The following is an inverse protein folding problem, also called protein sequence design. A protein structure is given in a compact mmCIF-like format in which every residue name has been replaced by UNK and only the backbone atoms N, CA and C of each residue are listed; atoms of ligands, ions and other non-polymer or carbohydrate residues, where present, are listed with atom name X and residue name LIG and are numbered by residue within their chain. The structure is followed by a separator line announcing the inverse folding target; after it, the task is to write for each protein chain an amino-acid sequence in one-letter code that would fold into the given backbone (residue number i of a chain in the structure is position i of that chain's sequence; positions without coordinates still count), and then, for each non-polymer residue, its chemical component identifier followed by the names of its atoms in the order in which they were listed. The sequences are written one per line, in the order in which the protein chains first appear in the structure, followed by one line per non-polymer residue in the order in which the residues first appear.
data_IF_800917319334
#
_entry.id   IF_800917319334
#
_cell.length_a   1.000
_cell.length_b   1.000
_cell.length_c   1.000
_cell.angle_alpha   90.00
_cell.angle_beta   90.00
_cell.angle_gamma   90.00
#
_symmetry.space_group_name_H-M   'P 1'
#
loop_
_entity.id
_entity.type
_entity.pdbx_description
1 polymer ?
#
# COMPACT_ATOMS: atom_id res chain seq x y z
N UNK A 1 7.05 8.34 8.58
CA UNK A 1 5.37 8.67 7.72
C UNK A 1 5.97 8.79 6.37
N UNK A 2 5.67 7.81 4.92
CA UNK A 2 5.91 7.49 3.77
C UNK A 2 4.73 8.51 3.41
N UNK A 3 5.21 8.89 1.79
CA UNK A 3 4.39 10.04 0.87
C UNK A 3 3.00 9.62 0.90
N UNK A 4 2.63 7.96 0.67
CA UNK A 4 1.73 7.79 0.45
C UNK A 4 0.41 7.64 2.06
N UNK A 5 1.12 7.54 2.66
CA UNK A 5 0.33 7.77 4.09
C UNK A 5 0.45 9.14 4.70
N UNK A 6 1.08 9.93 4.03
CA UNK A 6 0.61 11.32 4.42
C UNK A 6 -0.35 12.12 3.02
N UNK A 7 -0.67 11.33 1.97
CA UNK A 7 -1.31 11.46 1.13
C UNK A 7 -2.81 10.95 1.19
N UNK A 8 -2.84 9.96 2.13
CA UNK A 8 -4.12 8.93 2.51
C UNK A 8 -4.76 9.77 3.58
N UNK A 9 -3.83 10.51 4.50
CA UNK A 9 -4.28 10.94 5.68
C UNK A 9 -4.94 12.64 4.98
N UNK A 10 -4.31 12.91 4.40
CA UNK A 10 -4.95 14.34 3.84
C UNK A 10 -6.20 14.14 2.89
N UNK A 11 -6.71 13.00 2.26
CA UNK A 11 -7.34 12.79 1.93
C UNK A 11 -8.41 12.41 2.68
N UNK A 12 -7.68 11.63 3.63
CA UNK A 12 -9.25 11.08 4.91
C UNK A 12 -9.44 12.71 5.41
N UNK A 13 -9.09 13.45 5.55
CA UNK A 13 -9.57 14.68 6.63
C UNK A 13 -10.43 15.52 5.68
N UNK A 14 -10.57 15.58 4.20
CA UNK A 14 -11.06 16.34 3.38
C UNK A 14 -12.50 15.56 2.68
N UNK A 15 -12.40 14.16 3.38
CA UNK A 15 -13.48 13.08 2.98
C UNK A 15 -14.71 13.70 2.59
N UNK A 16 -15.29 14.24 3.76
CA UNK A 16 -16.82 14.77 4.11
C UNK A 16 -17.04 15.83 2.53
N UNK A 17 -16.15 16.70 2.03
CA UNK A 17 -16.09 17.31 0.92
C UNK A 17 -15.65 17.04 -0.45
N UNK A 18 -14.89 15.58 -0.60
CA UNK A 18 -14.09 14.91 -1.38
C UNK A 18 -14.22 13.58 -1.28
N UNK A 19 -15.27 12.87 -1.46
CA UNK A 19 -15.66 11.13 -1.09
C UNK A 19 -14.77 10.39 -1.96
N UNK A 20 -14.30 10.70 -3.32
CA UNK A 20 -13.80 9.94 -4.04
C UNK A 20 -12.55 10.09 -4.27
N UNK A 21 -11.75 9.22 -4.51
CA UNK A 21 -10.87 8.52 -5.29
C UNK A 21 -10.54 8.54 -6.51
N UNK A 22 -10.04 9.27 -7.52
CA UNK A 22 -9.58 9.62 -8.65
C UNK A 22 -7.91 8.43 -9.11
N UNK A 23 -8.11 7.03 -9.89
CA UNK A 23 -6.74 6.53 -10.16
C UNK A 23 -5.82 7.62 -10.84
N UNK A 24 -4.90 7.54 -10.70
CA UNK A 24 -4.16 8.40 -12.03
C UNK A 24 -2.58 7.81 -12.60
N UNK A 25 -2.74 7.71 -13.55
CA UNK A 25 -1.56 7.11 -14.09
C UNK A 25 -0.67 8.07 -14.49
N UNK A 26 0.39 8.30 -15.01
CA UNK A 26 1.38 9.22 -15.35
C UNK A 26 1.62 8.27 -16.73
N UNK A 27 0.92 9.18 -17.94
CA UNK A 27 0.64 7.91 -19.36
C UNK A 27 1.65 8.67 -20.06
N UNK A 28 2.89 7.76 -20.29
CA UNK A 28 3.61 7.89 -20.85
C UNK A 28 4.01 6.17 -21.36
N UNK A 29 5.29 5.84 -22.12
CA UNK A 29 5.54 4.10 -22.44
C UNK A 29 6.30 3.51 -21.83
N UNK A 30 6.54 4.17 -20.42
CA UNK A 30 6.89 3.34 -19.13
C UNK A 30 5.84 3.02 -17.85
N UNK A 31 4.87 3.37 -17.94
CA UNK A 31 3.15 3.17 -17.37
C UNK A 31 3.10 1.69 -17.75
N UNK A 32 2.72 0.88 -17.05
CA UNK A 32 2.34 -0.42 -17.16
C UNK A 32 1.16 -0.55 -17.83
N UNK A 33 0.20 -1.69 -19.20
CA UNK A 33 -0.21 -1.46 -19.39
C UNK A 33 -1.85 -1.78 -18.98
N UNK A 34 -1.94 -2.41 -17.20
CA UNK A 34 -2.68 -2.30 -16.46
C UNK A 34 -2.92 -1.54 -15.64
N UNK A 35 -2.01 -0.16 -15.47
CA UNK A 35 -2.21 1.16 -14.73
C UNK A 35 -2.69 1.99 -15.97
N UNK A 36 -2.23 2.09 -17.26
CA UNK A 36 -2.90 2.41 -18.36
C UNK A 36 -4.63 2.71 -17.95
N UNK A 37 -5.14 1.56 -17.98
CA UNK A 37 -6.53 1.16 -18.07
C UNK A 37 -7.27 1.64 -16.91
N UNK A 38 -6.56 1.76 -15.58
CA UNK A 38 -7.31 2.36 -14.46
C UNK A 38 -6.85 3.43 -14.35
N UNK A 39 -6.67 4.03 -15.30
CA UNK A 39 -5.98 5.66 -15.49
C UNK A 39 -8.26 6.33 -15.82
N UNK A 40 -8.28 7.41 -14.54
CA UNK A 40 -9.09 7.53 -15.03
C UNK A 40 -11.05 7.09 -14.11
N UNK A 41 -10.24 5.83 -13.08
CA UNK A 41 -11.33 5.36 -11.95
C UNK A 41 -11.22 5.98 -11.48
N UNK A 42 -12.81 6.10 -10.90
CA UNK A 42 -13.52 6.73 -9.77
C UNK A 42 -13.73 6.17 -8.99
N UNK A 43 -13.79 5.86 -7.84
CA UNK A 43 -14.90 5.06 -6.64
C UNK A 43 -14.84 5.56 -5.35
N UNK A 44 -15.16 5.40 -4.65
CA UNK A 44 -15.88 5.67 -3.35
C UNK A 44 -14.37 5.76 -2.48
N UNK A 45 -13.96 6.67 -1.30
CA UNK A 45 -13.00 6.17 -0.62
C UNK A 45 -12.57 4.98 0.20
N UNK A 46 -13.90 4.61 0.39
CA UNK A 46 -13.96 3.42 0.95
C UNK A 46 -14.34 1.89 0.60
N UNK A 47 -14.12 2.50 -0.63
CA UNK A 47 -13.95 0.72 -2.11
C UNK A 47 -13.37 0.03 -1.42
N UNK A 48 -13.28 -1.05 -1.59
CA UNK A 48 -12.69 -2.44 -1.32
C UNK A 48 -11.41 -2.10 -2.05
N UNK A 49 -11.49 -1.94 -3.47
CA UNK A 49 -10.66 -2.03 -4.42
C UNK A 49 -9.79 -0.94 -4.03
N UNK A 50 -9.70 0.05 -3.13
CA UNK A 50 -8.27 0.52 -2.50
C UNK A 50 -7.92 -0.20 -1.66
N UNK A 51 -7.81 -1.46 -1.11
CA UNK A 51 -7.45 -2.01 0.01
C UNK A 51 -6.05 -2.70 -0.86
N UNK A 52 -5.96 -3.06 -1.80
CA UNK A 52 -5.00 -3.88 -2.73
C UNK A 52 -4.28 -2.65 -3.88
N UNK A 53 -5.42 -1.92 -4.55
CA UNK A 53 -4.71 -0.85 -5.72
C UNK A 53 -4.59 0.45 -5.29
N UNK A 54 -4.62 0.99 -4.29
CA UNK A 54 -4.07 1.66 -3.62
C UNK A 54 -2.42 2.88 -4.07
N UNK A 55 -1.91 3.09 -4.72
CA UNK A 55 -0.85 3.52 -5.77
C UNK A 55 0.03 3.95 -4.37
N UNK A 56 1.78 3.26 -4.68
CA UNK A 56 2.30 2.71 -5.77
C UNK A 56 1.76 0.95 -5.85
N UNK A 57 1.56 0.28 -6.50
CA UNK A 57 1.44 -0.64 -7.28
C UNK A 57 2.45 -1.62 -7.09
N UNK A 58 3.67 -1.21 -6.95
CA UNK A 58 4.81 -2.22 -7.33
C UNK A 58 6.00 -0.97 -7.93
N UNK A 59 6.99 -1.73 -7.73
CA UNK A 59 8.24 -1.34 -7.58
C UNK A 59 8.67 0.11 -9.12
N UNK A 60 9.03 1.45 -8.83
CA UNK A 60 8.68 2.23 -9.52
C UNK A 60 7.31 2.83 -10.40
N UNK A 61 6.17 2.47 -9.17
CA UNK A 61 5.22 2.99 -9.93
C UNK A 61 5.16 4.34 -9.34
N UNK A 62 4.51 5.12 -10.35
CA UNK A 62 4.39 6.93 -10.61
C UNK A 62 2.96 7.13 -10.62
N UNK A 63 1.90 5.99 -10.46
CA UNK A 63 0.52 6.50 -10.49
C UNK A 63 0.18 7.14 -8.85
N UNK A 64 -0.91 7.89 -8.68
CA UNK A 64 -1.20 8.05 -7.64
C UNK A 64 -2.88 8.04 -7.23
N UNK A 65 -3.19 7.79 -6.39
CA UNK A 65 -4.63 8.72 -5.73
C UNK A 65 -5.16 9.83 -5.56
N UNK A 66 -6.24 10.67 -6.00
CA UNK A 66 -6.17 12.47 -6.50
C UNK A 66 -7.57 12.25 -5.82
N UNK A 67 -8.35 13.32 -4.54
CA UNK A 67 -9.16 13.17 -4.03
C UNK A 67 -10.47 13.96 -4.59
N UNK A 68 -11.58 13.33 -5.43
CA UNK A 68 -12.51 14.34 -6.24
C UNK A 68 -14.02 14.43 -5.25
N UNK A 69 -14.12 16.02 -5.55
CA UNK A 69 -15.37 16.25 -5.24
C UNK A 69 -16.46 16.16 -5.92
N UNK A 70 -17.68 16.42 -5.41
CA UNK A 70 -18.98 16.26 -6.45
C UNK A 70 -18.60 17.92 -8.06
N UNK A 71 -17.84 18.83 -7.28
CA UNK A 71 -17.88 20.21 -7.96
C UNK A 71 -16.81 19.22 -9.38
N UNK A 72 -15.87 18.70 -8.98
CA UNK A 72 -14.57 18.06 -9.66
C UNK A 72 -15.83 17.40 -10.76
N UNK A 73 -16.59 16.41 -10.53
CA UNK A 73 -17.23 15.45 -11.39
C UNK A 73 -18.16 16.46 -12.15
N UNK A 74 -18.73 17.31 -12.08
CA UNK A 74 -19.39 18.27 -12.88
C UNK A 74 -18.24 19.21 -13.83
N UNK A 75 -17.43 19.32 -13.14
CA UNK A 75 -16.28 20.95 -14.27
C UNK A 75 -16.21 20.07 -15.03
N UNK A 76 -15.27 18.45 -15.12
CA UNK A 76 -14.38 17.87 -15.66
C UNK A 76 -15.23 16.68 -16.46
N UNK A 77 -16.78 16.80 -16.06
CA UNK A 77 -17.47 15.64 -16.67
C UNK A 77 -17.51 14.17 -16.51
N UNK A 78 -17.20 14.42 -15.40
CA UNK A 78 -16.46 12.83 -15.12
C UNK A 78 -17.64 11.75 -14.59
N UNK A 79 -17.53 10.68 -14.56
CA UNK A 79 -18.45 9.78 -13.61
C UNK A 79 -17.82 8.82 -12.94
N UNK A 80 -18.68 8.50 -11.68
CA UNK A 80 -17.77 7.35 -10.49
C UNK A 80 -18.16 6.24 -11.59
N UNK A 81 -17.08 5.07 -11.05
CA UNK A 81 -17.27 4.26 -11.94
C UNK A 81 -17.34 2.98 -11.48
N UNK A 82 -17.37 1.52 -11.68
CA UNK A 82 -17.90 0.49 -11.58
C UNK A 82 -15.93 -0.22 -11.23
N UNK A 83 -15.92 -0.39 -10.19
CA UNK A 83 -14.43 -1.09 -9.64
C UNK A 83 -14.26 -2.33 -10.86
N UNK A 84 -13.08 -2.52 -11.65
CA UNK A 84 -13.02 -3.78 -12.53
C UNK A 84 -12.24 -4.88 -11.74
N UNK A 85 -12.79 -5.96 -12.12
CA UNK A 85 -12.34 -7.42 -11.53
C UNK A 85 -11.67 -7.56 -12.77
N UNK A 86 -10.43 -7.45 -12.33
CA UNK A 86 -9.69 -7.73 -13.26
C UNK A 86 -9.10 -9.70 -12.55
N UNK A 87 -9.66 -10.13 -11.70
CA UNK A 87 -9.06 -11.40 -10.82
C UNK A 87 -7.71 -11.39 -10.62
N UNK A 88 -7.45 -12.36 -10.41
CA UNK A 88 -5.77 -12.94 -9.35
C UNK A 88 -5.21 -13.15 -10.50
N UNK A 89 -3.67 -13.19 -10.70
CA UNK A 89 -2.58 -14.10 -11.08
C UNK A 89 -1.88 -15.44 -10.21
N UNK A 90 -1.43 -16.43 -10.20
CA UNK A 90 -0.63 -16.99 -9.08
C UNK A 90 1.31 -16.66 -9.57
N UNK A 91 1.39 -16.49 -8.14
CA UNK A 91 2.69 -16.05 -8.82
C UNK A 91 3.47 -17.02 -7.85
N UNK A 92 4.62 -17.53 -7.88
CA UNK A 92 5.81 -18.36 -7.27
C UNK A 92 6.84 -17.35 -6.73
N UNK A 93 6.74 -17.83 -5.35
CA UNK A 93 7.95 -17.01 -5.16
C UNK A 93 9.27 -17.59 -5.23
N UNK A 94 10.56 -17.01 -5.61
CA UNK A 94 11.23 -17.93 -6.65
C UNK A 94 12.37 -17.95 -5.25
N UNK A 95 11.98 -17.84 -4.04
CA UNK A 95 13.22 -18.04 -3.54
C UNK A 95 12.79 -18.91 -1.84
N UNK A 96 11.12 -19.20 -1.25
CA UNK A 96 10.53 -20.38 -0.97
C UNK A 96 10.06 -21.22 -1.63
N UNK A 97 9.44 -21.18 -3.00
CA UNK A 97 8.58 -22.11 -3.63
C UNK A 97 7.36 -21.77 -3.33
N UNK A 98 6.45 -20.58 -2.55
CA UNK A 98 5.64 -20.67 -2.44
C UNK A 98 4.90 -19.97 -3.03
N UNK A 99 3.21 -20.45 -3.19
CA UNK A 99 2.41 -19.89 -4.64
C UNK A 99 1.95 -18.76 -3.86
N UNK A 100 1.39 -17.49 -4.18
CA UNK A 100 0.57 -16.23 -3.78
C UNK A 100 -0.39 -16.36 -5.03
N UNK A 101 -1.50 -15.73 -4.59
CA UNK A 101 -2.53 -15.30 -5.49
C UNK A 101 -2.31 -13.36 -5.18
N UNK A 102 -2.04 -13.13 -6.58
CA UNK A 102 -2.03 -11.52 -6.31
C UNK A 102 -2.67 -11.26 -7.72
N UNK A 103 -3.51 -10.28 -7.08
CA UNK A 103 -4.38 -9.31 -8.29
C UNK A 103 -3.25 -8.61 -9.31
N UNK A 104 -4.24 -8.88 -10.29
CA UNK A 104 -3.72 -8.63 -11.73
C UNK A 104 -3.42 -7.34 -12.52
N UNK A 105 -2.05 -7.25 -11.97
CA UNK A 105 -1.32 -4.72 -12.49
C UNK A 105 -0.67 -4.98 -10.99
N UNK A 106 -0.79 -5.60 -10.23
CA UNK A 106 0.00 -5.31 -8.69
C UNK A 106 1.26 -6.39 -8.31
N UNK A 107 2.05 -6.17 -8.44
CA UNK A 107 3.36 -6.61 -7.99
C UNK A 107 2.92 -7.37 -6.55
N UNK A 108 4.09 -8.64 -6.94
CA UNK A 108 3.79 -9.40 -5.60
C UNK A 108 4.35 -8.73 -4.63
N UNK A 109 3.83 -8.65 -3.27
CA UNK A 109 3.51 -7.63 -2.03
C UNK A 109 3.77 -6.35 -1.91
N UNK A 110 2.80 -6.03 -3.37
CA UNK A 110 2.21 -4.67 -3.14
C UNK A 110 0.50 -4.34 -2.81
N UNK A 111 -0.08 -5.85 -2.81
CA UNK A 111 -0.96 -6.17 -2.56
C UNK A 111 -1.65 -5.18 -1.65
N UNK A 112 -1.32 -4.01 -1.24
CA UNK A 112 -2.28 -3.68 0.18
C UNK A 112 -2.17 -2.12 -0.44
N UNK A 113 -3.09 -1.21 0.85
CA UNK A 113 -3.14 -0.25 1.16
C UNK A 113 -1.92 0.94 1.78
N UNK A 114 -0.33 1.13 1.00
CA UNK A 114 0.02 1.98 2.02
C UNK A 114 -0.11 2.87 3.01
N UNK A 115 -1.21 3.73 2.62
CA UNK A 115 -1.67 4.86 3.38
C UNK A 115 -2.55 3.89 4.34
N UNK A 116 -3.19 3.16 4.95
CA UNK A 116 -3.43 2.37 6.04
C UNK A 116 -2.63 1.55 6.82
N UNK A 117 -1.35 1.04 6.45
CA UNK A 117 -0.40 0.48 7.24
C UNK A 117 -0.29 1.51 8.33
N UNK A 118 0.45 0.64 9.11
CA UNK A 118 0.82 1.18 10.26
C UNK A 118 2.35 0.91 10.27
N UNK A 119 3.17 1.59 9.34
CA UNK A 119 4.24 1.52 8.90
C UNK A 119 4.95 1.14 10.06
N UNK A 120 5.07 1.47 11.24
CA UNK A 120 6.00 0.89 12.57
C UNK A 120 5.79 -0.68 12.91
N UNK A 121 4.39 -0.98 12.79
CA UNK A 121 4.00 -2.21 13.19
C UNK A 121 4.43 -3.44 11.89
N UNK A 122 4.25 -2.72 10.56
CA UNK A 122 4.58 -3.89 9.88
C UNK A 122 6.13 -3.80 9.63
N UNK A 123 7.10 -2.56 9.71
CA UNK A 123 7.94 -2.97 10.00
C UNK A 123 8.56 -3.89 10.88
N UNK A 124 8.06 -3.96 12.10
CA UNK A 124 8.44 -4.57 13.27
C UNK A 124 8.10 -6.43 12.98
N UNK A 125 6.68 -6.53 12.10
CA UNK A 125 6.89 -7.51 11.72
C UNK A 125 7.51 -8.47 10.56
N UNK A 126 7.99 -7.58 9.72
CA UNK A 126 9.23 -7.85 8.87
C UNK A 126 10.73 -8.02 9.44
N UNK A 127 10.77 -7.25 10.80
CA UNK A 127 11.83 -7.34 10.98
C UNK A 127 11.76 -8.61 12.08
N UNK A 128 10.73 -9.12 12.80
CA UNK A 128 10.59 -10.50 13.55
C UNK A 128 10.48 -11.41 12.74
N UNK A 129 10.22 -11.35 11.42
CA UNK A 129 10.14 -12.54 10.59
C UNK A 129 11.49 -12.74 9.61
N UNK A 130 12.27 -11.59 9.87
CA UNK A 130 14.40 -11.85 9.21
C UNK A 130 14.60 -12.66 10.71
N UNK A 131 14.40 -11.83 12.03
CA UNK A 131 14.94 -12.35 12.78
C UNK A 131 14.62 -14.17 13.15
N UNK A 132 13.44 -14.62 12.80
CA UNK A 132 12.92 -16.14 13.19
C UNK A 132 14.23 -16.80 11.71
N UNK A 133 14.48 -16.19 11.00
CA UNK A 133 15.62 -16.64 9.74
C UNK A 133 17.23 -16.32 9.56
N UNK A 134 17.24 -15.70 10.96
CA UNK A 134 18.88 -15.46 11.27
C UNK A 134 19.35 -16.68 12.27
N UNK A 135 20.44 -17.20 12.03
CA UNK A 135 21.09 -17.91 13.04
C UNK A 135 21.31 -17.37 14.43
N UNK A 136 21.08 -18.24 15.33
CA UNK A 136 20.45 -18.16 16.80
C UNK A 136 21.37 -17.01 17.52
N UNK A 137 22.44 -16.58 16.99
CA UNK A 137 23.26 -15.61 17.81
C UNK A 137 23.30 -14.33 16.77
N UNK A 138 22.81 -14.19 15.80
CA UNK A 138 22.75 -12.76 15.12
C UNK A 138 21.37 -12.28 15.51
N UNK A 139 20.38 -13.65 15.30
CA UNK A 139 18.91 -13.29 15.79
C UNK A 139 18.38 -12.63 16.92
N UNK A 140 19.38 -12.92 18.30
CA UNK A 140 19.16 -12.48 19.34
C UNK A 140 19.70 -11.19 19.91
N UNK A 141 20.39 -11.07 18.64
CA UNK A 141 21.53 -9.35 19.16
C UNK A 141 20.34 -8.62 18.41
N UNK A 142 19.87 -8.98 17.46
CA UNK A 142 19.01 -8.16 16.62
C UNK A 142 17.66 -7.99 17.25
N UNK A 143 16.89 -8.91 17.70
CA UNK A 143 15.93 -8.57 18.69
C UNK A 143 16.28 -7.73 20.26
N UNK A 144 17.32 -7.75 20.72
CA UNK A 144 18.17 -6.69 21.71
C UNK A 144 17.88 -5.77 21.36
N UNK A 145 18.63 -5.39 19.83
CA UNK A 145 17.88 -4.10 19.23
C UNK A 145 17.00 -3.23 18.88
N UNK A 146 16.11 -4.62 18.70
CA UNK A 146 14.66 -3.75 18.26
C UNK A 146 13.46 -3.57 19.56
N UNK A 147 13.69 -3.69 20.82
CA UNK A 147 13.15 -3.54 21.66
C UNK A 147 13.30 -2.42 21.69
N UNK A 148 12.09 -1.47 21.71
CA UNK A 148 12.13 -0.41 22.57
C UNK A 148 12.31 0.28 23.79
N UNK A 149 13.11 1.06 23.93
CA UNK A 149 13.33 1.84 25.16
C UNK A 149 12.35 2.50 25.70
N UNK A 150 11.77 2.21 26.89
CA UNK A 150 10.52 2.59 27.85
C UNK A 150 10.66 4.29 27.52
N UNK A 151 9.98 5.04 27.90
CA UNK A 151 9.89 6.65 28.05
C UNK A 151 11.04 7.06 29.24
N UNK A 152 11.57 5.81 30.48
CA UNK A 152 12.05 6.14 31.83
C UNK A 152 13.45 5.74 31.31
N UNK A 153 14.38 5.16 29.97
CA UNK A 153 15.06 4.87 29.48
C UNK A 153 16.03 3.41 30.26
N UNK A 154 15.36 2.43 30.75
CA UNK A 154 15.49 1.27 31.19
C UNK A 154 14.66 0.31 30.23
N UNK A 155 15.71 -0.54 29.66
CA UNK A 155 15.21 -2.20 28.80
C UNK A 155 14.75 -2.79 29.77
N UNK A 156 13.77 -2.96 29.40
CA UNK A 156 12.82 -4.27 29.99
C UNK A 156 13.61 -5.42 29.48
N UNK A 157 14.70 -6.17 30.22
CA UNK A 157 15.06 -7.24 30.12
C UNK A 157 14.07 -8.37 30.03
N UNK A 158 14.27 -9.57 28.98
CA UNK A 158 13.22 -10.60 29.72
C UNK A 158 14.60 -11.48 30.27
N UNK A 159 13.75 -11.53 31.53
CA UNK A 159 14.17 -12.65 32.53
C UNK A 159 14.19 -14.41 31.54
#
# INVERSE_FOLDING_TARGET
MSAAQGDWERQRSVRDERPWLRYTALLDNRTRPQHRRWHGIILPMDHPWWETHYPPNGWRCRCKAMSVSGEDLEAEGWTVSEAPDEGEIPWVNPRTGEMLMVPRGVDPGWAYNPGRVDQAAHAAELMMDKVGDCPPLIGSEALRAAVPLTPEGERTGLA
#
